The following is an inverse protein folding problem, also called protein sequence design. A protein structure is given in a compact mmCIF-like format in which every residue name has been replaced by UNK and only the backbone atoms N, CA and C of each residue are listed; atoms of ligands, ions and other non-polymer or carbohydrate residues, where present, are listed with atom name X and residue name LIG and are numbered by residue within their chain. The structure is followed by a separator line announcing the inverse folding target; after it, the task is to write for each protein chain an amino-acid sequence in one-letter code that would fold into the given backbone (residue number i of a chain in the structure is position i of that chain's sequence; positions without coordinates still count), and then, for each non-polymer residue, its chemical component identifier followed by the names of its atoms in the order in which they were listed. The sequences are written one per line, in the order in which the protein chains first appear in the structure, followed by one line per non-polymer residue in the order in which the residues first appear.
data_IF_251418651975
#
_entry.id   IF_251418651975
#
_cell.length_a   1.000
_cell.length_b   1.000
_cell.length_c   1.000
_cell.angle_alpha   90.00
_cell.angle_beta   90.00
_cell.angle_gamma   90.00
#
_symmetry.space_group_name_H-M   'P 1'
#
loop_
_entity.id
_entity.type
_entity.pdbx_description
1 polymer ?
#
# COMPACT_ATOMS: atom_id res chain seq x y z
N UNK A 1 -4.59 3.57 -7.17
CA UNK A 1 -4.63 4.82 -8.05
C UNK A 1 -4.92 5.85 -6.93
N UNK A 2 -4.34 7.00 -7.19
CA UNK A 2 -5.00 8.45 -6.00
C UNK A 2 -5.76 9.77 -7.14
N UNK A 3 -6.92 10.53 -6.72
CA UNK A 3 -7.40 11.51 -7.08
C UNK A 3 -7.65 10.61 -8.77
N UNK A 4 -7.84 10.18 -9.15
CA UNK A 4 -8.14 9.65 -10.72
C UNK A 4 -7.10 9.42 -11.50
N UNK A 5 -5.82 9.59 -10.85
CA UNK A 5 -4.24 9.53 -10.96
C UNK A 5 -3.84 7.92 -10.84
N UNK A 6 -2.96 7.08 -11.86
CA UNK A 6 -2.92 6.45 -11.61
C UNK A 6 -1.44 6.16 -11.08
N UNK A 7 -1.16 5.80 -9.94
CA UNK A 7 -0.21 5.83 -9.22
C UNK A 7 0.32 4.40 -8.68
N UNK A 8 1.26 3.64 -9.60
CA UNK A 8 1.44 2.29 -9.44
C UNK A 8 2.16 1.95 -8.00
N UNK A 9 2.02 0.86 -7.36
CA UNK A 9 3.10 0.53 -5.99
C UNK A 9 4.47 0.06 -6.51
N UNK A 10 5.38 1.25 -6.57
CA UNK A 10 6.67 0.54 -6.88
C UNK A 10 7.07 -1.04 -6.39
N UNK A 11 7.53 -1.25 -7.53
CA UNK A 11 8.32 -2.60 -7.08
C UNK A 11 9.24 -2.56 -6.44
N UNK A 12 10.26 -3.50 -5.43
CA UNK A 12 10.70 -3.38 -4.29
C UNK A 12 10.43 -2.70 -2.92
N UNK A 13 9.18 -2.48 -2.59
CA UNK A 13 8.65 -1.45 -1.36
C UNK A 13 9.36 -2.43 -0.24
N UNK A 14 9.77 -2.24 0.43
CA UNK A 14 10.03 -2.51 1.69
C UNK A 14 11.54 -3.84 1.43
N UNK A 15 12.11 -3.61 0.09
CA UNK A 15 13.51 -4.72 -0.05
C UNK A 15 14.30 -3.50 -0.15
N UNK A 16 15.20 -3.75 0.62
CA UNK A 16 16.61 -3.49 1.02
C UNK A 16 17.79 -4.00 0.43
N UNK A 17 19.03 -3.44 0.02
CA UNK A 17 19.98 -4.35 -0.51
C UNK A 17 20.89 -5.67 0.41
N UNK A 18 20.72 -4.81 1.98
CA UNK A 18 20.72 -5.94 2.37
C UNK A 18 19.54 -6.47 3.66
N UNK A 19 18.27 -6.07 3.22
CA UNK A 19 17.21 -6.50 4.12
C UNK A 19 16.37 -6.55 3.63
N UNK A 20 15.29 -7.65 3.61
CA UNK A 20 14.25 -7.68 3.12
C UNK A 20 12.75 -7.22 4.45
N UNK A 21 12.46 -6.64 4.56
CA UNK A 21 10.93 -6.40 5.21
C UNK A 21 9.97 -7.76 5.38
N UNK A 22 9.62 -7.79 6.67
CA UNK A 22 8.35 -8.85 6.05
C UNK A 22 7.47 -8.76 5.59
N UNK A 23 6.78 -7.24 5.52
CA UNK A 23 5.78 -7.10 4.31
C UNK A 23 7.34 -6.15 3.00
N UNK A 24 7.07 -6.53 1.30
CA UNK A 24 7.78 -6.47 0.42
C UNK A 24 6.83 -6.45 -1.04
N UNK A 25 6.88 -5.83 -1.90
CA UNK A 25 6.50 -6.32 -3.16
C UNK A 25 8.06 -6.31 -4.45
N UNK A 26 7.58 -7.24 -5.16
CA UNK A 26 8.55 -7.59 -5.93
C UNK A 26 8.12 -6.94 -7.26
N UNK A 27 7.41 -6.28 -7.69
CA UNK A 27 6.68 -6.10 -9.14
C UNK A 27 5.98 -4.83 -8.40
N UNK A 28 5.95 -4.52 -9.94
CA UNK A 28 4.52 -2.57 -9.70
C UNK A 28 3.44 -2.98 -9.97
N UNK A 29 2.84 -3.86 -10.07
CA UNK A 29 1.64 -4.81 -10.49
C UNK A 29 0.55 -4.71 -9.15
N UNK A 30 1.57 -4.45 -7.79
CA UNK A 30 0.55 -4.36 -6.71
C UNK A 30 0.65 -5.58 -5.79
N UNK A 31 1.49 -6.73 -6.41
CA UNK A 31 1.19 -7.41 -5.43
C UNK A 31 2.22 -7.55 -4.11
N UNK A 32 1.45 -7.88 -3.10
CA UNK A 32 2.24 -7.72 -1.69
C UNK A 32 2.92 -9.18 -1.13
N UNK A 33 4.33 -9.32 -0.93
CA UNK A 33 4.49 -10.51 0.00
C UNK A 33 4.72 -9.73 1.18
N UNK A 34 4.41 -11.03 1.85
CA UNK A 34 4.66 -11.46 3.12
C UNK A 34 5.58 -12.79 3.48
N UNK A 35 7.15 -12.22 4.09
CA UNK A 35 8.05 -13.02 4.25
C UNK A 35 8.15 -12.88 6.13
N UNK A 36 7.15 -13.89 6.69
CA UNK A 36 7.45 -13.80 8.40
C UNK A 36 7.40 -15.15 8.85
N UNK A 37 8.27 -15.49 10.03
CA UNK A 37 8.45 -16.86 10.34
C UNK A 37 7.11 -17.06 11.22
N UNK A 38 6.00 -16.01 11.67
CA UNK A 38 5.50 -15.58 12.80
C UNK A 38 3.93 -15.49 11.79
N UNK A 39 3.15 -16.09 12.17
CA UNK A 39 1.61 -15.94 11.24
C UNK A 39 1.05 -14.68 12.16
N UNK A 40 1.61 -13.77 11.92
CA UNK A 40 1.46 -12.21 12.25
C UNK A 40 -0.07 -11.95 11.61
N UNK A 41 -0.64 -11.19 11.11
CA UNK A 41 -2.22 -10.81 10.39
C UNK A 41 -1.42 -9.47 10.29
N UNK A 42 -0.72 -9.45 9.12
CA UNK A 42 -0.60 -8.04 8.75
C UNK A 42 -1.63 -7.52 7.98
N UNK A 43 -1.64 -5.76 7.91
CA UNK A 43 -3.10 -5.15 7.96
C UNK A 43 -2.33 -4.48 6.66
N UNK A 44 -3.31 -3.87 5.49
CA UNK A 44 -2.55 -2.77 4.53
C UNK A 44 -2.25 -2.04 5.18
N UNK A 45 -2.65 -1.49 5.97
CA UNK A 45 -2.44 0.12 6.58
C UNK A 45 -0.82 -0.27 7.25
N UNK A 46 0.03 -1.22 7.65
CA UNK A 46 1.12 -1.22 7.99
C UNK A 46 1.79 -1.66 6.49
N UNK A 47 1.60 -1.95 5.45
CA UNK A 47 2.30 -1.79 3.95
C UNK A 47 2.05 -0.49 3.67
N UNK A 48 1.11 0.17 3.81
CA UNK A 48 0.82 2.07 3.30
C UNK A 48 1.97 2.26 3.96
N UNK A 49 2.10 2.46 5.28
CA UNK A 49 3.02 2.98 6.14
C UNK A 49 4.69 2.65 6.17
N UNK A 50 5.00 1.46 5.66
CA UNK A 50 6.45 0.69 4.94
C UNK A 50 6.71 1.83 3.82
N UNK A 51 5.59 1.72 2.99
CA UNK A 51 5.47 2.62 1.57
C UNK A 51 5.78 4.30 1.88
N UNK A 52 5.56 4.57 2.73
CA UNK A 52 5.39 6.10 3.38
C UNK A 52 4.28 6.39 2.92
N UNK A 53 3.21 6.39 2.64
CA UNK A 53 2.43 6.49 1.63
C UNK A 53 1.25 7.47 3.11
N UNK A 54 0.79 8.73 2.57
CA UNK A 54 0.81 9.77 4.01
C UNK A 54 -1.27 9.29 3.67
N UNK A 55 -1.72 8.71 3.97
CA UNK A 55 -3.27 7.94 4.38
C UNK A 55 -3.98 8.80 5.17
N UNK A 56 -3.68 9.62 6.18
CA UNK A 56 -3.83 11.24 7.18
C UNK A 56 -4.73 12.29 5.83
N UNK A 57 -3.84 12.45 4.89
CA UNK A 57 -4.64 13.54 3.69
C UNK A 57 -5.31 12.84 2.59
N UNK A 58 -5.59 11.36 2.87
CA UNK A 58 -6.53 10.59 1.99
C UNK A 58 -7.73 10.57 2.87
N UNK A 59 -9.27 10.75 1.86
CA UNK A 59 -10.41 10.73 2.48
C UNK A 59 -11.31 9.14 2.37
N UNK A 60 -10.74 8.56 3.78
CA UNK A 60 -11.10 7.34 4.02
C UNK A 60 -12.38 6.99 3.48
N UNK A 61 -13.61 7.74 3.36
CA UNK A 61 -14.96 7.59 3.09
C UNK A 61 -14.75 7.24 1.49
N UNK A 62 -13.98 8.35 0.95
CA UNK A 62 -13.89 8.07 -0.66
C UNK A 62 -12.76 6.68 -0.99
N UNK A 63 -11.88 7.05 -0.34
CA UNK A 63 -11.10 5.73 -0.78
C UNK A 63 -11.24 4.02 -0.44
N UNK A 64 -11.08 3.23 -1.03
CA UNK A 64 -11.08 2.06 -1.48
C UNK A 64 -9.99 1.17 -1.11
N UNK A 65 -10.26 -0.53 -0.50
CA UNK A 65 -8.94 -1.52 -0.86
C UNK A 65 -9.65 -2.28 -1.56
N UNK A 66 -8.75 -3.21 -2.58
CA UNK A 66 -9.35 -4.13 -2.91
C UNK A 66 -8.16 -5.57 -2.86
N UNK A 67 -8.54 -6.66 -2.06
CA UNK A 67 -7.95 -7.51 -2.01
C UNK A 67 -8.13 -8.94 -3.05
N UNK A 68 -7.63 -8.94 -4.22
CA UNK A 68 -7.84 -9.47 -4.92
C UNK A 68 -9.32 -9.49 -5.96
N UNK A 69 -9.33 -8.08 -6.10
CA UNK A 69 -10.77 -7.33 -6.88
C UNK A 69 -11.26 -7.51 -6.09
N UNK A 70 -11.76 -8.05 -4.62
CA UNK A 70 -12.65 -8.07 -3.85
C UNK A 70 -12.54 -6.56 -2.94
N UNK A 71 -13.80 -5.60 -3.11
CA UNK A 71 -13.43 -4.61 -1.92
C UNK A 71 -13.82 -4.78 -0.41
N UNK A 72 -13.12 -4.48 0.30
CA UNK A 72 -12.34 -5.13 1.37
C UNK A 72 -13.02 -4.10 2.29
N UNK A 73 -14.20 -4.32 2.99
CA UNK A 73 -14.89 -3.47 3.90
C UNK A 73 -13.97 -2.78 5.13
N UNK A 74 -13.12 -3.42 5.49
CA UNK A 74 -12.12 -3.09 6.33
C UNK A 74 -10.84 -2.39 5.73
N UNK A 75 -10.79 -1.40 4.86
CA UNK A 75 -10.17 -0.56 4.19
C UNK A 75 -8.55 -0.78 4.54
N UNK A 76 -8.25 0.04 5.30
CA UNK A 76 -6.38 -0.19 6.01
C UNK A 76 -6.25 -1.16 6.90
N UNK A 77 -7.51 -1.79 7.62
CA UNK A 77 -7.39 -2.96 8.30
C UNK A 77 -7.69 -4.13 7.79
N UNK A 78 -7.80 -4.01 6.40
CA UNK A 78 -7.63 -5.39 5.45
C UNK A 78 -6.72 -6.32 6.14
N UNK A 79 -6.48 -7.47 6.06
CA UNK A 79 -5.77 -8.45 6.26
C UNK A 79 -4.59 -8.67 4.70
N UNK A 80 -3.71 -8.79 5.07
CA UNK A 80 -2.97 -8.59 3.91
C UNK A 80 -1.92 -10.26 3.84
N UNK A 81 -2.43 -10.96 2.46
CA UNK A 81 -2.11 -12.93 2.21
C UNK A 81 -0.88 -12.37 1.57
N UNK A 82 0.16 -13.21 1.62
CA UNK A 82 1.00 -13.50 0.97
C UNK A 82 0.39 -14.04 -0.34
N UNK A 83 1.30 -13.11 -1.52
CA UNK A 83 0.98 -13.45 -2.92
C UNK A 83 -0.41 -12.63 -3.19
N UNK A 84 -1.15 -12.50 -2.98
CA UNK A 84 -2.36 -11.47 -3.26
C UNK A 84 -2.15 -9.89 -3.91
N UNK A 85 -2.85 -9.69 -4.73
CA UNK A 85 -3.13 -9.12 -5.43
C UNK A 85 -3.65 -7.59 -5.01
N UNK A 86 -2.96 -6.63 -4.71
CA UNK A 86 -3.58 -5.57 -3.61
C UNK A 86 -3.88 -4.32 -4.53
N UNK A 87 -5.05 -3.83 -4.87
CA UNK A 87 -5.55 -2.86 -5.57
C UNK A 87 -6.03 -1.50 -4.54
N UNK A 88 -5.81 -0.75 -4.31
CA UNK A 88 -5.68 0.41 -3.13
C UNK A 88 -6.33 1.69 -4.18
N UNK A 89 -7.35 2.19 -3.89
CA UNK A 89 -7.72 3.71 -4.58
C UNK A 89 -8.22 5.04 -3.58
N UNK A 90 -7.18 5.71 -3.97
CA UNK A 90 -7.02 6.73 -2.46
C UNK A 90 -7.74 7.95 -3.09
N UNK A 91 -8.55 9.05 -2.58
CA UNK A 91 -8.86 9.99 -2.93
C UNK A 91 -8.36 11.15 -1.60
N UNK A 92 -7.57 12.18 -2.11
CA UNK A 92 -7.54 12.85 -1.43
C UNK A 92 -8.12 14.10 -0.84
N UNK A 93 -8.33 14.18 0.32
CA UNK A 93 -9.42 15.52 1.13
C UNK A 93 -9.27 16.57 0.55
N UNK A 94 -8.01 17.03 0.42
CA UNK A 94 -7.44 18.08 -0.19
C UNK A 94 -6.57 18.21 -2.18
N UNK A 95 -7.34 19.35 -2.51
CA UNK A 95 -6.72 19.00 -4.06
C UNK A 95 -5.91 20.48 -3.86
N UNK A 96 -4.84 20.23 -2.76
CA UNK A 96 -3.62 21.35 -2.47
C UNK A 96 -2.56 21.05 -1.66
N UNK A 97 -2.19 19.84 -1.20
CA UNK A 97 -1.43 19.42 -0.01
C UNK A 97 0.15 18.61 -1.20
N UNK A 98 1.16 19.26 -0.54
CA UNK A 98 2.18 18.76 -1.27
C UNK A 98 2.65 17.49 -2.18
N UNK A 99 2.76 17.78 -3.38
CA UNK A 99 3.53 17.06 -4.42
C UNK A 99 4.36 16.32 -3.22
N UNK A 100 4.19 14.66 -3.66
CA UNK A 100 4.95 13.61 -2.81
C UNK A 100 6.23 13.84 -3.98
N UNK A 101 7.50 14.44 -2.97
CA UNK A 101 8.78 14.14 -3.89
C UNK A 101 9.19 13.14 -3.03
N UNK A 102 9.56 12.09 -3.73
CA UNK A 102 9.98 10.78 -3.28
C UNK A 102 11.53 11.11 -2.56
N UNK A 103 12.34 11.11 -1.89
CA UNK A 103 13.45 11.30 -1.18
C UNK A 103 14.61 10.62 -2.10
N UNK A 104 15.23 11.43 -3.03
CA UNK A 104 16.63 10.80 -3.75
C UNK A 104 17.43 10.13 -2.50
N UNK A 105 18.28 9.29 -2.50
CA UNK A 105 19.04 9.24 -1.72
C UNK A 105 19.91 7.79 -2.21
#
# INVERSE_FOLDING_TARGET
MVDGKKKDIPANVGITKDCKRSLYTLSDDGTIHISSTKNYPFEVGQFLWVWGFNLRDMDETKSKIYANGIESPDFVHTMIEDGTHYKAEFVSKNQGAPTFTPPQN
#
